data_IF_878162838807
#
_entry.id   IF_878162838807
#
_cell.length_a   1.000
_cell.length_b   1.000
_cell.length_c   1.000
_cell.angle_alpha   90.00
_cell.angle_beta   90.00
_cell.angle_gamma   90.00
#
_symmetry.space_group_name_H-M   'P 1'
#
loop_
_entity.id
_entity.type
_entity.pdbx_description
1 polymer ?
#
# COMPACT_ATOMS: atom_id res chain seq x y z
N UNK A 1 -27.21 -30.11 9.73
CA UNK A 1 -26.17 -28.94 10.69
C UNK A 1 -25.96 -29.90 11.68
N UNK A 2 -24.26 -30.34 11.20
CA UNK A 2 -23.57 -31.00 12.41
C UNK A 2 -23.26 -30.63 13.79
N UNK A 3 -24.65 -30.26 14.03
CA UNK A 3 -24.24 -30.09 15.66
C UNK A 3 -24.85 -31.35 16.47
N UNK A 4 -23.50 -31.85 17.40
CA UNK A 4 -23.44 -33.15 18.00
C UNK A 4 -23.67 -32.66 19.82
N UNK A 5 -23.93 -34.00 20.00
CA UNK A 5 -24.18 -33.49 21.98
C UNK A 5 -23.19 -34.86 22.31
N UNK A 6 -22.30 -33.93 23.09
CA UNK A 6 -21.20 -34.50 24.02
C UNK A 6 -22.25 -35.28 25.29
N UNK A 7 -22.26 -36.75 25.01
CA UNK A 7 -22.50 -37.07 26.55
C UNK A 7 -22.15 -37.38 27.72
N UNK A 8 -20.55 -37.89 27.91
CA UNK A 8 -19.73 -37.88 29.17
C UNK A 8 -19.55 -36.21 29.79
N UNK A 9 -20.14 -35.04 28.60
CA UNK A 9 -19.86 -33.59 29.58
C UNK A 9 -21.26 -32.78 29.41
N UNK A 10 -21.98 -33.69 28.75
CA UNK A 10 -23.12 -32.93 28.50
C UNK A 10 -23.26 -31.71 28.12
N UNK A 11 -22.19 -31.85 26.93
CA UNK A 11 -22.42 -30.28 25.98
C UNK A 11 -22.72 -30.55 24.97
N UNK A 12 -22.58 -29.61 24.37
CA UNK A 12 -22.92 -29.64 22.77
C UNK A 12 -21.45 -29.14 21.75
N UNK A 13 -21.43 -30.00 20.57
CA UNK A 13 -19.94 -29.48 19.56
C UNK A 13 -20.26 -29.45 18.24
N UNK A 14 -19.63 -28.51 17.58
CA UNK A 14 -19.87 -28.03 16.03
C UNK A 14 -18.95 -28.93 15.47
N UNK A 15 -18.94 -29.66 14.45
CA UNK A 15 -17.76 -30.35 13.65
C UNK A 15 -18.39 -30.21 11.85
N UNK A 16 -17.55 -29.52 10.74
CA UNK A 16 -17.67 -29.56 9.83
C UNK A 16 -16.08 -29.24 8.91
N UNK A 17 -16.69 -29.85 7.66
CA UNK A 17 -15.29 -29.24 6.58
C UNK A 17 -15.86 -27.97 5.76
N UNK A 18 -14.66 -27.51 5.64
CA UNK A 18 -14.77 -26.44 4.75
C UNK A 18 -13.73 -26.10 3.87
N UNK A 19 -13.49 -25.49 2.60
CA UNK A 19 -12.49 -25.40 1.79
C UNK A 19 -11.87 -24.17 2.10
N UNK A 20 -10.77 -24.06 2.09
CA UNK A 20 -9.61 -23.35 2.98
C UNK A 20 -9.04 -22.26 1.19
N UNK A 21 -8.74 -21.07 1.55
CA UNK A 21 -8.64 -20.27 0.81
C UNK A 21 -7.50 -20.83 -0.98
N UNK A 22 -6.84 -21.87 -0.50
CA UNK A 22 -6.18 -22.45 -1.11
C UNK A 22 -6.69 -23.63 -2.00
N UNK A 23 -8.52 -24.02 -1.66
CA UNK A 23 -8.51 -25.14 -2.31
C UNK A 23 -8.99 -26.52 -1.47
N UNK A 24 -7.82 -26.76 -0.33
CA UNK A 24 -7.65 -27.91 0.45
C UNK A 24 -9.05 -27.71 1.40
N UNK A 25 -9.07 -28.95 1.49
CA UNK A 25 -10.94 -29.52 2.37
C UNK A 25 -9.43 -29.35 3.87
N UNK A 26 -10.25 -28.74 4.97
CA UNK A 26 -9.97 -28.59 5.93
C UNK A 26 -11.15 -28.91 6.89
N UNK A 27 -11.09 -29.16 8.28
CA UNK A 27 -12.08 -30.02 9.01
C UNK A 27 -11.90 -29.17 10.25
N UNK A 28 -12.80 -28.21 10.97
CA UNK A 28 -12.92 -27.99 12.44
C UNK A 28 -14.11 -28.17 13.31
N UNK A 29 -13.38 -27.98 14.44
CA UNK A 29 -14.25 -29.00 15.32
C UNK A 29 -14.01 -27.89 16.98
N UNK A 30 -15.07 -27.18 17.24
CA UNK A 30 -15.39 -26.86 18.61
C UNK A 30 -16.00 -27.30 19.41
N UNK A 31 -15.51 -27.73 20.67
CA UNK A 31 -16.64 -28.37 21.83
C UNK A 31 -16.97 -27.50 22.62
N UNK A 32 -17.55 -27.82 23.57
CA UNK A 32 -18.10 -27.10 25.09
C UNK A 32 -19.39 -25.76 25.12
N UNK A 33 -20.38 -26.04 23.85
CA UNK A 33 -21.45 -25.34 23.59
C UNK A 33 -22.52 -25.48 25.28
N UNK A 34 -23.39 -24.82 25.58
CA UNK A 34 -24.30 -24.99 26.61
C UNK A 34 -25.38 -25.73 25.89
N UNK A 35 -25.86 -25.29 24.77
CA UNK A 35 -26.82 -24.92 24.26
C UNK A 35 -26.94 -25.85 22.44
N UNK A 36 -27.66 -26.87 21.86
CA UNK A 36 -27.62 -26.94 20.38
C UNK A 36 -27.43 -25.79 19.69
N UNK A 37 -28.28 -24.64 20.12
CA UNK A 37 -28.70 -23.47 19.58
C UNK A 37 -27.39 -22.58 19.45
N UNK A 38 -26.64 -22.85 20.48
CA UNK A 38 -25.18 -21.75 20.25
C UNK A 38 -24.43 -23.00 19.19
N UNK A 39 -24.35 -23.77 19.44
CA UNK A 39 -23.19 -24.66 18.51
C UNK A 39 -24.08 -24.93 17.06
N UNK A 40 -25.04 -24.41 16.91
CA UNK A 40 -25.72 -23.94 15.21
C UNK A 40 -25.00 -22.58 15.13
N UNK A 41 -25.44 -21.62 15.77
CA UNK A 41 -24.91 -20.00 15.60
C UNK A 41 -23.57 -19.85 15.08
N UNK A 42 -22.83 -20.75 15.93
CA UNK A 42 -21.19 -20.35 16.23
C UNK A 42 -21.17 -21.38 14.66
N UNK A 43 -21.67 -22.12 14.14
CA UNK A 43 -21.42 -22.77 13.19
C UNK A 43 -21.90 -22.26 11.58
N UNK A 44 -22.74 -21.58 11.82
CA UNK A 44 -23.58 -20.40 10.93
C UNK A 44 -22.70 -19.00 10.85
N UNK A 45 -21.96 -18.54 12.04
CA UNK A 45 -21.63 -17.15 11.98
C UNK A 45 -19.95 -17.89 11.41
N UNK A 46 -19.18 -19.16 11.66
CA UNK A 46 -18.21 -19.56 10.79
C UNK A 46 -18.14 -19.41 9.45
N UNK A 47 -19.25 -20.25 9.17
CA UNK A 47 -19.65 -20.38 7.54
C UNK A 47 -19.88 -19.00 6.99
N UNK A 48 -20.28 -17.89 7.93
CA UNK A 48 -20.40 -16.68 7.17
C UNK A 48 -19.21 -15.72 7.48
N UNK A 49 -18.24 -16.17 8.35
CA UNK A 49 -16.83 -15.55 8.32
C UNK A 49 -15.98 -16.48 7.36
N UNK A 50 -16.29 -17.42 6.88
CA UNK A 50 -15.32 -18.95 6.48
C UNK A 50 -15.47 -18.10 5.22
N UNK A 51 -16.90 -18.74 4.78
CA UNK A 51 -17.35 -17.69 3.16
C UNK A 51 -16.33 -16.50 2.75
N UNK A 52 -15.81 -15.69 3.63
CA UNK A 52 -15.03 -14.77 3.43
C UNK A 52 -13.58 -15.62 3.31
N UNK A 53 -12.71 -16.28 2.38
CA UNK A 53 -12.31 -16.80 1.97
C UNK A 53 -10.56 -16.53 2.07
N UNK A 54 -10.33 -14.95 3.05
CA UNK A 54 -9.00 -14.23 3.53
C UNK A 54 -8.50 -15.29 4.43
N UNK A 55 -8.74 -16.17 5.19
CA UNK A 55 -8.18 -17.10 6.36
C UNK A 55 -6.55 -17.05 7.09
N UNK A 56 -5.60 -16.13 5.98
CA UNK A 56 -4.33 -15.54 6.26
C UNK A 56 -3.81 -14.25 6.66
N UNK A 57 -2.76 -14.93 7.12
CA UNK A 57 -1.60 -13.78 7.81
C UNK A 57 -1.49 -12.45 6.96
N UNK A 58 -1.37 -11.27 7.46
CA UNK A 58 -1.28 -10.21 7.12
C UNK A 58 -0.33 -9.97 6.18
N UNK A 59 1.23 -10.53 6.91
CA UNK A 59 2.75 -10.67 6.30
C UNK A 59 2.53 -11.80 4.63
N UNK A 60 1.96 -12.72 5.30
CA UNK A 60 1.92 -13.98 4.29
C UNK A 60 0.50 -13.37 2.93
N UNK A 61 -0.35 -12.31 3.60
CA UNK A 61 -0.94 -11.83 2.16
C UNK A 61 -0.33 -10.93 1.30
N UNK A 62 0.64 -9.81 2.12
CA UNK A 62 1.65 -8.88 1.58
C UNK A 62 2.58 -9.30 0.73
N UNK A 63 3.22 -11.14 1.05
CA UNK A 63 3.65 -11.40 0.04
C UNK A 63 2.98 -11.86 -1.52
N UNK A 64 2.20 -12.24 -1.25
CA UNK A 64 1.06 -12.21 -2.23
C UNK A 64 0.76 -11.29 -3.08
N UNK A 65 0.22 -9.96 -2.23
CA UNK A 65 0.49 -8.93 -2.99
C UNK A 65 1.66 -8.00 -3.66
N UNK A 66 2.79 -8.19 -2.59
CA UNK A 66 4.06 -7.90 -3.29
C UNK A 66 4.45 -8.50 -4.79
N UNK A 67 4.57 -9.69 -4.63
CA UNK A 67 4.74 -10.08 -6.12
C UNK A 67 3.35 -9.96 -7.43
N UNK A 68 2.26 -10.12 -6.85
CA UNK A 68 1.05 -9.27 -7.64
C UNK A 68 1.41 -8.00 -8.38
N UNK A 69 2.24 -7.17 -7.87
CA UNK A 69 2.80 -5.51 -7.71
C UNK A 69 4.28 -5.55 -8.56
N UNK A 70 5.15 -6.64 -8.21
CA UNK A 70 6.25 -6.87 -9.39
C UNK A 70 6.30 -7.18 -10.62
N UNK A 71 4.82 -7.75 -10.79
CA UNK A 71 4.39 -7.96 -12.43
C UNK A 71 4.06 -6.98 -13.29
N UNK A 72 3.27 -6.07 -12.68
CA UNK A 72 2.61 -4.76 -13.14
C UNK A 72 3.31 -3.08 -12.54
N UNK A 73 4.35 -3.26 -11.87
CA UNK A 73 4.23 -2.03 -11.34
C UNK A 73 6.01 -1.87 -12.26
N UNK A 74 6.40 -0.51 -11.82
CA UNK A 74 7.82 -0.31 -11.93
C UNK A 74 8.59 -0.28 -10.89
N UNK A 75 9.92 -1.48 -10.87
CA UNK A 75 10.73 -1.06 -9.78
C UNK A 75 10.53 0.19 -8.85
N UNK A 76 10.66 1.30 -8.57
CA UNK A 76 10.58 2.17 -7.89
C UNK A 76 9.67 2.23 -7.27
N UNK A 77 8.17 1.62 -7.98
CA UNK A 77 6.81 2.24 -7.02
C UNK A 77 7.06 0.70 -6.51
N UNK A 78 7.37 -0.38 -6.97
CA UNK A 78 7.68 -1.46 -5.98
C UNK A 78 8.12 -1.25 -4.50
N UNK A 79 9.44 -0.90 -4.59
CA UNK A 79 10.46 -0.40 -3.68
C UNK A 79 10.15 0.80 -2.73
N UNK A 80 9.25 1.78 -3.12
CA UNK A 80 8.47 2.47 -2.35
C UNK A 80 7.25 1.72 -1.66
N UNK A 81 6.76 1.14 -2.59
CA UNK A 81 5.54 0.27 -1.38
C UNK A 81 6.32 -0.67 -0.51
N UNK A 82 7.49 -1.35 -0.85
CA UNK A 82 7.39 -2.17 0.04
C UNK A 82 8.51 -1.63 1.69
N UNK A 83 8.79 -0.66 1.60
CA UNK A 83 9.20 0.37 2.28
C UNK A 83 8.08 0.97 3.38
N UNK A 84 7.41 1.65 2.62
CA UNK A 84 6.01 1.60 3.59
C UNK A 84 5.20 0.96 4.36
N UNK A 85 4.81 -0.42 3.79
CA UNK A 85 4.66 -1.53 4.24
C UNK A 85 5.83 -2.31 5.07
N UNK A 86 7.28 -2.45 5.09
CA UNK A 86 7.78 -2.86 5.92
C UNK A 86 8.27 -2.07 7.13
N UNK A 87 8.70 -0.34 7.06
CA UNK A 87 8.45 0.20 8.61
C UNK A 87 6.91 0.73 8.94
N UNK A 88 6.03 0.81 8.44
CA UNK A 88 4.88 1.33 8.69
C UNK A 88 3.68 0.05 9.33
N UNK A 89 3.56 -0.26 8.17
CA UNK A 89 2.19 -1.81 7.87
C UNK A 89 2.60 -2.83 9.01
N UNK A 90 3.57 -3.56 8.50
CA UNK A 90 3.73 -4.83 8.87
C UNK A 90 4.51 -4.70 10.49
N UNK A 91 4.16 -4.00 10.74
CA UNK A 91 4.92 -3.87 12.33
C UNK A 91 3.87 -4.34 13.28
N UNK A 92 2.41 -3.22 12.78
CA UNK A 92 1.56 -3.29 13.46
C UNK A 92 0.35 -4.73 13.12
N UNK A 93 0.48 -5.17 11.95
CA UNK A 93 -0.90 -5.61 11.28
C UNK A 93 -0.22 -7.57 10.84
N UNK A 94 1.51 -7.30 11.19
CA UNK A 94 1.98 -9.11 10.47
C UNK A 94 1.07 -10.03 11.05
N UNK A 95 1.36 -10.02 12.43
CA UNK A 95 0.57 -11.56 12.60
C UNK A 95 -0.83 -11.63 12.35
N UNK A 96 -1.91 -10.43 12.20
CA UNK A 96 -3.19 -10.55 12.67
C UNK A 96 -4.11 -11.27 11.27
N UNK A 97 -4.95 -11.74 11.15
CA UNK A 97 -5.71 -12.21 10.05
C UNK A 97 -6.19 -11.25 9.54
N UNK A 98 -6.27 -11.23 8.34
CA UNK A 98 -6.71 -10.50 7.00
C UNK A 98 -8.23 -10.40 7.36
N UNK A 99 -8.96 -11.29 7.26
CA UNK A 99 -10.35 -11.02 7.89
C UNK A 99 -10.69 -10.58 9.69
N UNK A 100 -10.05 -10.83 10.23
CA UNK A 100 -10.05 -10.39 11.83
C UNK A 100 -9.23 -8.85 11.87
N UNK A 101 -9.05 -8.28 10.99
CA UNK A 101 -8.30 -6.65 11.47
C UNK A 101 -10.47 -6.13 10.85
N UNK A 102 -10.39 -5.59 12.12
CA UNK A 102 -11.29 -4.46 12.07
C UNK A 102 -11.25 -3.27 11.57
N UNK A 103 -11.99 -1.84 11.71
CA UNK A 103 -11.88 -0.83 11.79
C UNK A 103 -11.10 0.28 12.81
N UNK A 104 -11.56 -0.10 14.54
CA UNK A 104 -11.16 0.11 15.47
C UNK A 104 -9.33 -0.51 15.45
N UNK A 105 -9.19 -1.30 14.76
CA UNK A 105 -7.52 -1.02 14.59
C UNK A 105 -6.71 -0.62 13.94
N UNK A 106 -7.45 -0.50 12.69
CA UNK A 106 -6.89 0.79 12.36
C UNK A 106 -6.74 1.99 12.41
N UNK A 107 -7.70 2.23 13.31
CA UNK A 107 -7.86 3.83 14.10
C UNK A 107 -7.02 3.54 15.05
N UNK A 108 -6.84 2.61 15.99
CA UNK A 108 -5.42 2.66 16.53
C UNK A 108 -4.30 2.54 15.83
N UNK A 109 -3.82 1.74 14.96
CA UNK A 109 -2.78 2.00 14.10
C UNK A 109 -2.24 3.45 13.60
N UNK A 110 -3.36 4.06 13.11
CA UNK A 110 -4.01 5.24 12.77
C UNK A 110 -2.67 6.21 14.14
N UNK A 111 -3.22 6.27 14.99
CA UNK A 111 -2.85 6.99 16.29
C UNK A 111 -1.48 7.15 16.32
N UNK A 112 -1.26 5.87 16.21
CA UNK A 112 0.55 5.31 16.67
C UNK A 112 1.63 6.26 15.37
N UNK A 113 0.65 6.69 14.59
CA UNK A 113 1.33 7.26 13.34
C UNK A 113 1.74 8.60 13.46
N UNK A 114 0.04 9.23 14.12
CA UNK A 114 0.21 10.80 14.51
C UNK A 114 0.81 11.23 15.58
N UNK A 115 0.87 10.00 16.05
CA UNK A 115 1.80 9.93 17.87
C UNK A 115 2.99 10.10 17.60
N UNK A 116 3.76 9.61 16.67
CA UNK A 116 5.19 9.00 15.86
C UNK A 116 6.01 10.39 15.70
N UNK A 117 6.95 10.39 16.82
CA UNK A 117 7.97 11.90 16.43
C UNK A 117 9.36 11.38 16.29
N UNK A 118 10.21 12.22 15.21
CA UNK A 118 11.44 11.43 14.87
C UNK A 118 12.47 12.34 15.97
N UNK A 119 13.71 12.42 15.60
CA UNK A 119 15.07 12.73 16.78
C UNK A 119 14.65 14.16 17.29
N UNK A 120 13.76 14.83 16.05
CA UNK A 120 13.77 16.48 16.50
C UNK A 120 12.68 16.64 17.07
N UNK A 121 11.70 15.60 17.37
CA UNK A 121 10.20 15.85 17.29
C UNK A 121 9.54 16.28 16.82
N UNK A 122 9.56 15.79 15.86
CA UNK A 122 8.68 16.44 14.15
C UNK A 122 8.17 14.89 13.61
N UNK A 123 6.66 15.42 13.36
CA UNK A 123 5.49 14.74 12.96
C UNK A 123 5.62 14.34 11.33
N UNK A 124 5.32 13.34 11.10
CA UNK A 124 4.91 12.96 9.36
C UNK A 124 4.24 14.15 8.89
N UNK A 125 4.74 14.14 7.99
CA UNK A 125 3.68 15.35 7.00
C UNK A 125 2.47 14.81 6.44
N UNK A 126 1.61 15.79 6.43
CA UNK A 126 -0.27 14.92 6.04
C UNK A 126 -0.04 14.68 4.86
N UNK A 127 0.88 14.65 4.03
CA UNK A 127 0.56 14.04 2.10
C UNK A 127 1.03 12.90 2.60
N UNK A 128 1.98 12.54 3.42
CA UNK A 128 3.02 11.11 3.71
C UNK A 128 1.94 10.26 4.22
N UNK A 129 1.27 10.87 5.33
CA UNK A 129 0.58 9.87 6.18
C UNK A 129 -0.75 9.78 5.19
N UNK A 130 -1.28 10.46 4.25
CA UNK A 130 -2.16 9.93 3.29
C UNK A 130 -1.24 9.07 2.51
N UNK A 131 -0.08 8.94 2.38
CA UNK A 131 -0.11 8.21 1.41
C UNK A 131 0.53 6.60 2.29
N UNK A 132 0.91 6.85 3.48
CA UNK A 132 0.83 5.47 4.17
C UNK A 132 -0.53 4.80 3.91
N UNK A 133 -1.58 5.32 4.48
CA UNK A 133 -3.10 5.23 4.67
C UNK A 133 -3.72 4.24 3.45
N UNK A 134 -3.07 5.12 2.48
CA UNK A 134 -3.26 4.71 0.89
C UNK A 134 -2.98 3.58 0.36
N UNK A 135 -1.57 3.16 0.71
CA UNK A 135 -1.08 1.58 0.64
C UNK A 135 -1.65 0.54 1.71
N UNK A 136 -2.03 0.80 2.75
CA UNK A 136 -2.93 -0.14 4.10
C UNK A 136 -4.27 -0.25 2.85
N UNK A 137 -5.27 0.95 2.50
CA UNK A 137 -6.12 0.45 1.83
C UNK A 137 -6.15 -0.21 0.49
N UNK A 138 -5.04 0.09 0.12
CA UNK A 138 -4.42 -0.72 -1.72
C UNK A 138 -4.66 -2.30 -1.16
N UNK A 139 -4.23 -2.91 0.19
CA UNK A 139 -4.18 -4.29 -0.15
C UNK A 139 -5.11 -4.68 0.15
N UNK A 140 -5.87 -4.00 1.56
CA UNK A 140 -7.53 -4.45 1.71
C UNK A 140 -8.39 -4.62 0.31
N UNK A 141 -8.41 -3.31 -0.66
CA UNK A 141 -9.12 -3.39 -2.16
C UNK A 141 -8.55 -4.94 -2.98
N UNK A 142 -7.07 -4.75 -2.74
CA UNK A 142 -6.62 -6.19 -2.98
C UNK A 142 -7.72 -7.37 -2.86
N UNK A 143 -7.63 -7.55 -1.91
CA UNK A 143 -8.24 -8.91 -0.81
C UNK A 143 -9.74 -8.66 -0.89
N UNK A 144 -10.65 -7.82 -1.14
CA UNK A 144 -12.07 -7.63 -1.33
C UNK A 144 -12.31 -8.02 -2.65
N UNK A 145 -11.72 -7.65 -3.87
CA UNK A 145 -11.27 -7.69 -5.32
C UNK A 145 -10.95 -9.00 -5.62
N UNK A 146 -9.88 -9.90 -5.09
CA UNK A 146 -9.77 -11.42 -5.60
C UNK A 146 -9.63 -12.50 -4.66
N UNK A 147 -10.27 -11.99 -3.24
CA UNK A 147 -10.05 -12.76 -2.04
C UNK A 147 -11.36 -12.94 -1.22
N UNK A 148 -12.50 -12.19 -1.92
CA UNK A 148 -14.02 -12.12 -1.48
C UNK A 148 -13.66 -11.50 -0.03
N UNK A 149 -12.78 -10.70 0.42
CA UNK A 149 -12.94 -9.86 1.69
C UNK A 149 -14.16 -8.65 1.63
N UNK A 150 -15.05 -8.95 2.60
CA UNK A 150 -16.82 -8.30 2.13
C UNK A 150 -16.28 -6.77 2.24
N UNK A 151 -15.69 -6.14 3.07
CA UNK A 151 -15.59 -5.11 2.83
C UNK A 151 -14.13 -4.52 3.42
N UNK A 152 -13.31 -3.50 3.01
CA UNK A 152 -11.94 -2.50 3.39
C UNK A 152 -12.36 -2.05 4.30
N UNK A 153 -11.63 -2.60 5.87
CA UNK A 153 -11.66 -1.72 6.82
C UNK A 153 -10.96 -0.36 6.66
N UNK A 154 -10.05 -0.49 6.14
CA UNK A 154 -9.42 1.33 6.02
C UNK A 154 -10.29 1.60 5.49
N UNK A 155 -10.45 1.74 4.40
CA UNK A 155 -11.36 3.02 4.02
C UNK A 155 -12.56 2.91 4.55
N UNK A 156 -13.32 2.15 5.71
CA UNK A 156 -14.15 2.43 6.44
C UNK A 156 -13.58 3.54 7.41
N UNK A 157 -12.70 3.78 7.99
CA UNK A 157 -11.92 4.49 9.13
C UNK A 157 -11.98 6.00 8.29
N UNK A 158 -11.46 5.66 6.75
CA UNK A 158 -11.35 6.94 6.49
C UNK A 158 -9.96 7.04 6.32
N UNK A 159 -9.17 8.47 5.89
CA UNK A 159 -7.52 8.34 5.26
C UNK A 159 -6.86 8.56 6.62
N UNK A 160 -5.58 8.83 7.36
CA UNK A 160 -4.89 9.48 7.99
C UNK A 160 -3.94 10.62 7.26
N UNK A 161 -4.25 12.00 7.77
CA UNK A 161 -3.50 13.10 6.59
C UNK A 161 -4.73 13.33 5.49
N UNK A 162 -3.83 14.70 4.74
CA UNK A 162 -4.83 15.33 3.59
C UNK A 162 -3.82 15.72 2.79
N UNK A 163 -4.26 15.81 1.26
CA UNK A 163 -3.51 16.72 0.49
C UNK A 163 -3.20 18.04 0.99
N UNK A 164 -1.85 18.17 1.08
CA UNK A 164 -1.50 19.77 0.95
C UNK A 164 -0.95 20.11 0.05
N UNK A 165 -1.54 21.16 -1.05
CA UNK A 165 -0.83 21.69 -2.00
C UNK A 165 0.03 22.80 -1.54
N UNK A 166 1.06 22.87 -0.80
CA UNK A 166 1.82 23.95 -0.99
C UNK A 166 1.96 24.32 -2.24
N UNK A 167 2.05 25.56 -2.53
CA UNK A 167 2.06 26.87 -3.41
C UNK A 167 3.84 26.62 -3.48
N UNK A 168 4.06 25.81 -5.27
CA UNK A 168 5.85 25.73 -5.30
C UNK A 168 6.38 26.94 -5.32
N UNK A 169 7.12 27.45 -5.08
CA UNK A 169 7.41 28.73 -5.76
C UNK A 169 8.38 28.82 -6.67
N UNK A 170 8.30 29.00 -7.98
CA UNK A 170 8.87 29.18 -9.43
C UNK A 170 9.42 30.50 -9.70
N UNK A 171 10.78 30.32 -10.87
CA UNK A 171 11.33 31.47 -10.65
C UNK A 171 10.53 32.34 -11.80
N UNK A 172 10.54 33.11 -11.73
CA UNK A 172 10.36 33.93 -12.85
C UNK A 172 12.05 34.53 -13.87
N UNK A 173 11.55 34.97 -15.44
CA UNK A 173 12.82 34.81 -16.25
C UNK A 173 13.95 35.70 -15.40
N UNK A 174 13.62 36.70 -15.00
CA UNK A 174 14.50 37.66 -14.53
C UNK A 174 15.22 37.26 -12.86
N UNK A 175 14.55 36.36 -12.31
CA UNK A 175 15.38 35.71 -11.13
C UNK A 175 16.79 34.26 -12.01
N UNK A 176 15.62 33.98 -13.05
CA UNK A 176 16.61 32.49 -13.65
C UNK A 176 17.90 33.26 -14.33
N UNK A 177 17.59 34.28 -14.92
CA UNK A 177 18.70 35.17 -15.49
C UNK A 177 19.67 35.72 -14.95
N UNK A 178 19.05 36.07 -13.44
CA UNK A 178 20.71 36.52 -12.19
C UNK A 178 20.78 35.18 -11.76
N UNK A 179 20.48 33.99 -11.75
CA UNK A 179 20.86 32.47 -11.11
C UNK A 179 22.28 32.00 -12.50
N UNK A 180 21.68 32.21 -13.49
CA UNK A 180 22.67 31.60 -14.56
C UNK A 180 24.02 32.35 -14.74
N UNK A 181 23.95 33.60 -14.56
CA UNK A 181 24.91 34.54 -14.16
C UNK A 181 26.33 34.17 -13.51
N UNK A 182 25.39 33.64 -12.48
CA UNK A 182 26.20 33.28 -11.24
C UNK A 182 26.57 31.40 -10.99
N UNK A 183 26.66 31.08 -12.13
CA UNK A 183 27.45 29.90 -12.35
C UNK A 183 27.60 29.89 -13.33
N UNK A 184 27.90 30.37 -14.36
CA UNK A 184 28.56 30.70 -15.70
C UNK A 184 29.81 29.94 -15.65
N UNK A 185 30.98 29.82 -14.74
CA UNK A 185 31.72 29.47 -14.43
C UNK A 185 31.76 27.89 -14.27
N UNK A 186 30.71 27.19 -14.24
CA UNK A 186 30.16 25.91 -14.29
C UNK A 186 30.02 25.32 -15.91
N UNK A 187 30.00 25.46 -17.05
CA UNK A 187 29.38 25.22 -18.11
C UNK A 187 28.51 23.78 -18.06
N UNK A 188 28.48 22.92 -17.82
CA UNK A 188 27.76 21.78 -18.15
C UNK A 188 26.41 21.85 -16.89
N UNK A 189 26.36 22.68 -15.59
CA UNK A 189 25.05 22.86 -15.15
C UNK A 189 24.68 24.29 -15.58
N UNK A 190 25.39 24.88 -16.37
CA UNK A 190 24.66 26.59 -16.78
C UNK A 190 24.26 25.88 -18.53
N UNK A 191 24.47 24.87 -19.04
CA UNK A 191 23.91 24.14 -19.99
C UNK A 191 22.63 23.32 -19.59
N UNK A 192 23.17 22.45 -18.70
CA UNK A 192 21.96 21.87 -17.93
C UNK A 192 20.76 22.53 -17.34
N UNK A 193 21.16 23.58 -16.57
CA UNK A 193 19.72 24.58 -16.39
C UNK A 193 18.96 25.30 -17.12
N UNK A 194 19.43 25.57 -18.21
CA UNK A 194 18.88 25.92 -19.46
C UNK A 194 18.14 25.25 -20.49
N UNK A 195 18.91 24.09 -20.40
CA UNK A 195 17.72 23.13 -21.44
C UNK A 195 16.38 23.20 -20.27
N UNK A 196 16.59 22.75 -18.88
CA UNK A 196 15.84 22.32 -18.15
C UNK A 196 14.44 23.43 -17.88
N UNK A 197 14.97 25.10 -18.14
CA UNK A 197 14.70 26.08 -17.95
C UNK A 197 13.24 26.73 -19.07
N UNK A 198 14.12 26.21 -20.14
CA UNK A 198 13.75 27.01 -21.35
C UNK A 198 12.98 25.66 -22.10
N UNK A 199 13.52 24.67 -22.08
CA UNK A 199 12.61 23.23 -22.73
C UNK A 199 11.81 22.27 -21.73
N UNK A 200 11.18 23.22 -20.28
CA UNK A 200 10.71 22.26 -19.64
C UNK A 200 10.39 20.66 -19.82
N UNK A 201 12.19 20.28 -19.99
CA UNK A 201 12.06 18.91 -19.53
C UNK A 201 12.11 18.26 -17.56
N UNK A 202 11.78 17.29 -17.79
CA UNK A 202 11.95 16.38 -16.24
C UNK A 202 13.89 16.38 -16.43
N UNK A 203 14.57 16.35 -15.39
CA UNK A 203 15.70 16.28 -14.37
C UNK A 203 16.18 15.12 -15.32
N UNK A 204 15.20 13.58 -15.22
CA UNK A 204 15.31 12.27 -15.55
C UNK A 204 15.29 12.27 -17.02
N UNK A 205 14.77 13.55 -17.87
CA UNK A 205 14.53 13.05 -19.30
C UNK A 205 15.54 13.77 -19.76
N UNK A 206 16.01 15.06 -19.52
CA UNK A 206 17.89 15.51 -19.40
C UNK A 206 18.97 14.88 -19.53
N UNK A 207 18.65 13.69 -18.40
CA UNK A 207 19.86 13.23 -17.95
C UNK A 207 19.93 12.04 -18.98
N UNK A 208 18.75 11.60 -19.89
CA UNK A 208 18.58 10.60 -20.55
C UNK A 208 18.89 11.04 -21.80
N UNK A 209 19.18 12.54 -22.32
CA UNK A 209 19.37 12.76 -23.51
C UNK A 209 21.09 12.42 -24.30
N UNK A 210 20.71 11.69 -25.59
CA UNK A 210 21.83 11.41 -26.38
C UNK A 210 22.17 12.38 -27.31
N UNK A 211 23.26 12.10 -28.11
CA UNK A 211 23.62 13.44 -28.99
C UNK A 211 22.83 13.30 -30.31
N UNK A 212 22.21 12.24 -30.28
CA UNK A 212 20.49 11.81 -31.56
C UNK A 212 19.52 12.23 -31.32
N UNK A 213 19.21 12.64 -30.22
CA UNK A 213 18.13 13.46 -29.95
C UNK A 213 18.22 14.66 -30.27
N UNK A 214 18.98 15.48 -30.19
CA UNK A 214 19.42 17.08 -30.92
C UNK A 214 18.96 17.19 -32.76
N UNK A 215 18.00 17.38 -32.80
CA UNK A 215 18.14 17.96 -34.14
C UNK A 215 18.36 19.59 -34.35
N UNK A 216 19.95 19.35 -35.29
CA UNK A 216 20.40 20.97 -35.49
C UNK A 216 19.69 21.80 -36.36
N UNK A 217 19.19 21.31 -37.30
CA UNK A 217 18.63 21.73 -38.43
C UNK A 217 16.78 22.30 -38.16
N UNK A 218 15.99 21.24 -37.60
CA UNK A 218 15.07 22.40 -37.08
C UNK A 218 15.11 22.78 -35.35
N UNK A 219 16.34 22.93 -35.14
CA UNK A 219 16.53 23.42 -33.85
C UNK A 219 15.44 22.64 -32.64
N UNK A 220 15.12 21.52 -32.83
CA UNK A 220 14.64 20.58 -31.77
C UNK A 220 15.25 19.70 -30.79
N UNK A 221 14.76 19.02 -29.62
CA UNK A 221 14.86 17.82 -29.06
C UNK A 221 14.15 16.48 -29.06
N UNK A 222 14.47 16.05 -29.52
CA UNK A 222 13.71 14.62 -29.69
C UNK A 222 13.66 13.94 -28.38
N UNK A 223 12.67 14.26 -27.65
CA UNK A 223 12.14 13.13 -26.72
C UNK A 223 12.01 11.81 -26.46
N UNK A 224 13.03 10.84 -26.51
CA UNK A 224 12.82 9.56 -26.77
C UNK A 224 12.48 8.78 -25.53
N UNK A 225 11.35 9.05 -24.61
CA UNK A 225 11.03 8.21 -23.04
C UNK A 225 12.06 7.13 -22.76
N UNK A 226 13.06 6.31 -22.56
CA UNK A 226 12.60 5.19 -21.81
C UNK A 226 14.01 4.79 -20.90
N UNK A 227 14.36 5.37 -19.92
CA UNK A 227 15.73 4.97 -18.62
C UNK A 227 14.80 3.70 -18.37
N UNK A 228 15.78 2.79 -19.26
CA UNK A 228 15.61 1.35 -18.78
C UNK A 228 17.04 1.40 -17.59
N UNK A 229 16.46 1.39 -16.23
CA UNK A 229 17.77 1.21 -15.24
C UNK A 229 17.91 -0.21 -15.36
N UNK A 230 18.81 -0.73 -15.29
CA UNK A 230 19.40 -1.85 -15.09
C UNK A 230 18.98 -2.51 -13.77
#
# INVERSE_FOLDING_TARGET
>A
MPAYRDRERNTWYSSFKYKDWSGKLKSKTKRGFATKKEAQNWESQFKLRESHELDMRFDEFYKLYLEYCQKRLKVNTVKTKDQIFTFHILPFFEEKRMNEITPAMITAWQNVLLDERDDEDRSYSMTYLKTIHNQLSAIFNHACRFYNLPKNPARTVGNMGKEESEEVEFWTTEEFSKFIVAIEDKPHSSCAFRILFWGGLRLGELLALTVKDFDFDDNTIGLSTLIKTN
#
